data_IF_763782839406
#
_entry.id   IF_763782839406
#
_cell.length_a   1.000
_cell.length_b   1.000
_cell.length_c   1.000
_cell.angle_alpha   90.00
_cell.angle_beta   90.00
_cell.angle_gamma   90.00
#
_symmetry.space_group_name_H-M   'P 1'
#
loop_
_entity.id
_entity.type
_entity.pdbx_description
1 polymer ?
#
# COMPACT_ATOMS: atom_id res chain seq x y z
N UNK A 1 31.87 -8.51 -13.99
CA UNK A 1 31.34 -8.72 -12.42
C UNK A 1 29.68 -8.60 -12.84
N UNK A 2 28.48 -9.39 -12.78
CA UNK A 2 27.28 -9.48 -13.17
C UNK A 2 26.48 -8.33 -12.21
N UNK A 3 26.79 -7.13 -12.60
CA UNK A 3 25.80 -5.92 -11.88
C UNK A 3 23.92 -6.48 -11.61
N UNK A 4 23.59 -7.69 -11.83
CA UNK A 4 22.40 -7.98 -11.91
C UNK A 4 22.87 -8.92 -10.08
N UNK A 5 23.55 -9.39 -9.29
CA UNK A 5 23.75 -10.23 -8.85
C UNK A 5 23.32 -9.71 -6.92
N UNK A 6 23.22 -8.49 -7.19
CA UNK A 6 23.24 -7.85 -5.76
C UNK A 6 21.45 -7.88 -5.87
N UNK A 7 20.77 -7.91 -6.68
CA UNK A 7 19.29 -7.86 -7.33
C UNK A 7 19.06 -9.47 -7.07
N UNK A 8 19.71 -10.62 -6.77
CA UNK A 8 18.85 -11.41 -6.73
C UNK A 8 17.63 -11.93 -5.86
N UNK A 9 17.86 -11.63 -4.57
CA UNK A 9 17.14 -11.67 -3.88
C UNK A 9 16.07 -10.31 -3.42
N UNK A 10 15.15 -10.60 -2.69
CA UNK A 10 13.97 -9.68 -2.35
C UNK A 10 14.29 -8.98 -1.68
N UNK A 11 14.50 -7.13 -1.51
CA UNK A 11 14.75 -6.49 -0.55
C UNK A 11 13.96 -5.09 -0.04
N UNK A 12 13.78 -4.83 0.34
CA UNK A 12 12.95 -2.96 0.57
C UNK A 12 13.22 -2.12 -0.29
N UNK A 13 13.12 -1.62 -0.99
CA UNK A 13 13.57 -0.76 -1.96
C UNK A 13 14.82 -0.78 -2.82
N UNK A 14 14.61 -2.45 -3.56
CA UNK A 14 15.29 -2.68 -4.00
C UNK A 14 16.28 -2.21 -5.56
N UNK A 15 15.96 -0.89 -5.48
CA UNK A 15 16.24 -0.32 -6.96
C UNK A 15 17.67 0.03 -7.31
N UNK A 16 17.68 -0.24 -8.81
CA UNK A 16 19.24 -0.37 -9.11
C UNK A 16 19.81 1.38 -9.21
N UNK A 17 19.00 2.00 -8.49
CA UNK A 17 19.59 3.38 -8.69
C UNK A 17 18.54 3.72 -7.04
N UNK A 18 19.08 5.59 -6.82
CA UNK A 18 18.19 5.83 -5.72
C UNK A 18 17.19 6.55 -5.64
N UNK A 19 16.55 5.94 -7.27
CA UNK A 19 15.04 5.77 -7.63
C UNK A 19 14.79 4.53 -8.53
N UNK A 20 13.30 4.29 -8.36
CA UNK A 20 13.14 3.04 -9.37
C UNK A 20 13.30 3.08 -10.96
N UNK A 21 13.06 4.18 -11.57
CA UNK A 21 13.73 4.95 -12.55
C UNK A 21 14.54 5.55 -12.96
N UNK A 22 15.79 5.22 -13.72
CA UNK A 22 17.21 6.14 -13.77
C UNK A 22 16.50 7.27 -13.93
N UNK A 23 15.70 7.56 -15.64
CA UNK A 23 15.05 8.46 -16.11
C UNK A 23 14.41 9.04 -15.89
N UNK A 24 13.40 8.37 -14.92
CA UNK A 24 11.87 9.35 -14.73
C UNK A 24 11.97 9.52 -12.76
N UNK A 25 12.25 10.75 -12.62
CA UNK A 25 12.51 11.38 -11.33
C UNK A 25 11.03 11.60 -10.45
N UNK A 26 9.87 11.64 -11.46
CA UNK A 26 8.80 12.01 -11.44
C UNK A 26 8.21 10.63 -10.65
N UNK A 27 8.48 9.38 -11.07
CA UNK A 27 7.69 8.41 -10.66
C UNK A 27 8.28 8.18 -9.29
N UNK A 28 7.15 8.03 -8.45
CA UNK A 28 7.50 6.77 -6.89
C UNK A 28 6.31 6.35 -6.82
N UNK A 29 6.60 4.93 -6.14
CA UNK A 29 5.34 4.25 -6.25
C UNK A 29 4.96 4.51 -4.99
N UNK A 30 3.86 4.24 -5.02
CA UNK A 30 3.18 4.48 -3.43
C UNK A 30 3.76 3.68 -2.57
N UNK A 31 3.62 3.96 -1.54
CA UNK A 31 4.07 3.29 -0.11
C UNK A 31 2.90 2.07 0.15
N UNK A 32 3.67 0.84 -0.02
CA UNK A 32 2.82 -0.01 0.14
C UNK A 32 2.18 -0.36 1.64
N UNK A 33 0.43 -0.29 1.51
CA UNK A 33 0.09 -0.59 2.88
C UNK A 33 0.14 -1.98 3.66
N UNK A 34 -0.03 -2.03 4.60
CA UNK A 34 0.76 -3.35 5.96
C UNK A 34 -0.28 -3.77 5.44
N UNK A 35 0.06 -5.45 5.73
CA UNK A 35 -1.18 -6.34 5.83
C UNK A 35 -2.31 -6.17 7.24
N UNK A 36 -1.69 -5.86 8.27
CA UNK A 36 -2.19 -5.36 9.35
C UNK A 36 -3.11 -4.35 9.46
N UNK A 37 -2.86 -3.15 8.83
CA UNK A 37 -3.76 -2.32 8.50
C UNK A 37 -5.19 -2.46 7.97
N UNK A 38 -4.74 -3.22 6.86
CA UNK A 38 -5.79 -4.13 5.69
C UNK A 38 -6.95 -4.62 6.78
N UNK A 39 -6.39 -5.64 7.16
CA UNK A 39 -6.86 -6.86 8.12
C UNK A 39 -7.55 -5.85 8.87
N UNK A 40 -6.96 -4.49 9.77
CA UNK A 40 -7.80 -4.14 11.17
C UNK A 40 -9.42 -2.76 10.01
N UNK A 41 -9.01 -2.21 8.97
CA UNK A 41 -10.02 -1.80 8.64
C UNK A 41 -11.41 -2.64 7.87
N UNK A 42 -10.77 -3.61 7.64
CA UNK A 42 -11.75 -5.06 7.42
C UNK A 42 -12.86 -5.17 8.79
N UNK A 43 -11.66 -5.64 9.61
CA UNK A 43 -12.51 -6.28 10.70
C UNK A 43 -13.53 -4.96 11.54
N UNK A 44 -13.02 -4.21 11.41
CA UNK A 44 -14.19 -2.55 12.08
C UNK A 44 -15.02 -2.13 11.05
N UNK A 45 -14.25 -2.49 9.51
CA UNK A 45 -15.99 -2.29 8.28
C UNK A 45 -17.21 -3.58 9.16
N UNK A 46 -16.82 -4.87 9.37
CA UNK A 46 -17.23 -6.02 9.32
C UNK A 46 -18.26 -6.17 11.17
N UNK A 47 -17.58 -5.19 11.79
CA UNK A 47 -18.08 -5.14 12.91
C UNK A 47 -19.18 -4.31 13.22
N UNK A 48 -19.23 -2.96 11.99
CA UNK A 48 -20.90 -1.83 12.39
C UNK A 48 -19.91 -1.18 10.96
N UNK A 49 -20.80 -1.88 9.74
CA UNK A 49 -20.93 -1.25 8.67
C UNK A 49 -21.58 0.30 8.77
N UNK A 50 -22.63 0.42 9.63
CA UNK A 50 -23.48 1.73 9.80
C UNK A 50 -21.97 3.22 10.47
N UNK A 51 -21.69 2.55 11.44
CA UNK A 51 -20.90 3.10 12.24
C UNK A 51 -19.53 3.37 10.83
N UNK A 52 -19.00 2.69 11.18
CA UNK A 52 -17.42 2.44 10.15
C UNK A 52 -17.40 2.21 8.87
N UNK A 53 -18.53 3.21 8.37
CA UNK A 53 -18.89 3.20 6.80
C UNK A 53 -17.29 3.23 6.15
N UNK A 54 -17.72 3.78 4.95
CA UNK A 54 -16.16 3.96 4.14
C UNK A 54 -15.47 5.41 3.99
N UNK A 55 -16.63 5.75 4.87
CA UNK A 55 -16.38 7.88 4.53
C UNK A 55 -16.18 7.80 5.98
N UNK A 56 -16.22 6.88 6.93
CA UNK A 56 -15.68 7.29 8.41
C UNK A 56 -13.96 6.63 8.17
N UNK A 57 -14.11 5.57 7.85
CA UNK A 57 -12.80 4.58 8.04
C UNK A 57 -11.61 5.67 6.65
N UNK A 58 -12.10 6.47 6.24
CA UNK A 58 -11.13 7.41 4.93
C UNK A 58 -10.43 8.17 5.65
N UNK A 59 -11.69 8.47 6.75
CA UNK A 59 -11.20 9.82 7.52
C UNK A 59 -10.09 9.59 8.77
N UNK A 60 -10.67 8.33 9.30
CA UNK A 60 -10.13 7.73 10.61
C UNK A 60 -8.18 7.12 10.04
N UNK A 61 -8.03 6.42 9.26
CA UNK A 61 -7.01 6.00 8.74
C UNK A 61 -6.42 6.98 7.28
N UNK A 62 -6.36 8.16 7.39
CA UNK A 62 -6.42 9.01 6.07
C UNK A 62 -6.05 8.25 4.49
N UNK A 63 -7.08 7.26 4.47
CA UNK A 63 -6.17 6.76 3.16
C UNK A 63 -7.70 7.22 2.23
N UNK A 64 -7.48 7.36 0.74
CA UNK A 64 -8.50 7.46 -0.34
C UNK A 64 -9.91 6.53 -0.12
N UNK A 65 -10.67 7.31 -0.33
CA UNK A 65 -11.86 6.32 0.02
C UNK A 65 -12.02 4.98 -1.32
N UNK A 66 -11.44 5.60 -2.31
CA UNK A 66 -11.14 4.66 -3.54
C UNK A 66 -10.01 3.12 -3.23
N UNK A 67 -9.25 3.76 -2.16
CA UNK A 67 -8.57 2.71 -1.58
C UNK A 67 -9.31 1.89 -0.37
N UNK A 68 -9.74 2.03 0.53
CA UNK A 68 -10.77 1.52 1.51
C UNK A 68 -11.63 0.61 0.92
N UNK A 69 -12.26 1.20 -0.18
CA UNK A 69 -13.50 0.86 -0.97
C UNK A 69 -12.76 -0.35 -1.87
N UNK A 70 -11.09 -0.84 -2.39
CA UNK A 70 -10.09 -1.65 -2.85
C UNK A 70 -10.05 -2.81 -1.40
N UNK A 71 -9.97 -1.82 -0.96
CA UNK A 71 -9.22 -2.91 0.67
C UNK A 71 -10.65 -4.02 0.72
N UNK A 72 -11.55 -3.19 1.00
CA UNK A 72 -13.01 -3.88 1.88
C UNK A 72 -13.25 -4.89 0.65
N UNK A 73 -13.49 -4.51 -1.14
CA UNK A 73 -13.26 -5.46 -2.15
C UNK A 73 -12.23 -6.82 -2.47
N UNK A 74 -11.26 -6.77 -1.98
CA UNK A 74 -9.96 -7.44 -2.00
C UNK A 74 -9.48 -8.62 -0.95
N UNK A 75 -10.41 -8.26 0.35
CA UNK A 75 -9.87 -9.60 1.43
C UNK A 75 -11.30 -10.45 1.32
#
# INVERSE_FOLDING_TARGET
>A
MEEGYSYRDPKPRNWRSTRPFSLNPSFKPPIPLSDTLRTLIYRQYMTDPKTNGVRALDTQCHLSIKLVDAILRKV
#
